data_IF_903016253077
#
_entry.id   IF_903016253077
#
_cell.length_a   1.000
_cell.length_b   1.000
_cell.length_c   1.000
_cell.angle_alpha   90.00
_cell.angle_beta   90.00
_cell.angle_gamma   90.00
#
_symmetry.space_group_name_H-M   'P 1'
#
loop_
_entity.id
_entity.type
_entity.pdbx_description
1 polymer ?
#
# COMPACT_ATOMS: atom_id res chain seq x y z
N UNK A 1 28.50 13.03 80.89
CA UNK A 1 29.07 12.19 79.98
C UNK A 1 27.51 11.07 79.86
N UNK A 2 27.08 11.36 78.95
CA UNK A 2 27.14 11.74 77.71
C UNK A 2 25.76 12.27 77.49
N UNK A 3 25.65 13.16 76.24
CA UNK A 3 24.43 13.75 75.59
C UNK A 3 24.38 13.15 74.52
N UNK A 4 23.61 12.03 73.53
CA UNK A 4 23.60 12.29 72.38
C UNK A 4 22.21 12.43 72.27
N UNK A 5 21.76 13.76 71.16
CA UNK A 5 20.78 14.14 70.66
C UNK A 5 20.81 13.68 69.47
N UNK A 6 19.52 13.32 68.79
CA UNK A 6 19.24 13.92 66.80
C UNK A 6 19.73 12.52 65.97
N UNK A 7 18.97 12.23 65.13
CA UNK A 7 18.16 12.56 64.27
C UNK A 7 17.31 11.00 63.34
N UNK A 8 15.99 11.00 63.74
CA UNK A 8 15.31 10.26 62.61
C UNK A 8 15.64 10.93 61.06
N UNK A 9 15.96 10.65 60.29
CA UNK A 9 16.03 11.35 59.14
C UNK A 9 15.72 9.92 58.08
N UNK A 10 15.18 10.09 57.88
CA UNK A 10 13.96 8.98 56.18
C UNK A 10 15.57 8.60 55.78
N UNK A 11 16.02 7.47 55.71
CA UNK A 11 16.65 6.45 54.26
C UNK A 11 15.56 6.48 53.83
N UNK A 12 14.83 6.94 52.73
CA UNK A 12 14.74 6.11 51.25
C UNK A 12 16.14 6.06 51.13
N UNK A 13 16.02 5.02 50.86
CA UNK A 13 17.36 4.47 50.79
C UNK A 13 17.53 4.05 48.98
N UNK A 14 19.09 4.98 48.52
CA UNK A 14 19.36 4.84 47.34
C UNK A 14 19.51 3.37 46.44
N UNK A 15 19.09 2.51 47.53
CA UNK A 15 19.11 1.20 46.55
C UNK A 15 17.65 0.78 46.32
N UNK A 16 16.44 2.04 46.65
CA UNK A 16 15.38 1.59 46.40
C UNK A 16 14.97 2.26 45.49
N UNK A 17 15.89 3.91 45.00
CA UNK A 17 15.81 4.28 43.77
C UNK A 17 17.00 3.55 42.34
N UNK A 18 17.94 3.13 43.18
CA UNK A 18 18.79 2.23 42.11
C UNK A 18 17.78 1.23 41.29
N UNK A 19 17.19 0.57 42.39
CA UNK A 19 16.37 -0.80 41.69
C UNK A 19 15.50 -0.33 40.73
N UNK A 20 14.35 0.95 41.06
CA UNK A 20 13.42 1.24 40.38
C UNK A 20 14.22 1.90 38.88
N UNK A 21 15.38 2.62 38.81
CA UNK A 21 15.70 3.34 38.06
C UNK A 21 16.22 1.72 37.13
N UNK A 22 16.55 0.55 37.72
CA UNK A 22 16.84 -0.45 36.89
C UNK A 22 15.63 -1.16 36.39
N UNK A 23 15.08 -0.90 36.89
CA UNK A 23 13.81 -1.59 36.74
C UNK A 23 12.98 -0.86 35.75
N UNK A 24 12.99 0.53 35.74
CA UNK A 24 12.54 1.14 34.85
C UNK A 24 13.52 1.54 33.12
N UNK A 25 14.99 1.41 33.55
CA UNK A 25 15.64 1.07 32.38
C UNK A 25 15.42 -0.31 31.44
N UNK A 26 15.58 -1.24 32.56
CA UNK A 26 15.15 -2.61 31.86
C UNK A 26 13.77 -2.72 30.80
N UNK A 27 12.66 -2.29 31.45
CA UNK A 27 11.21 -1.83 30.67
C UNK A 27 11.50 -0.82 29.61
N UNK A 28 12.27 -0.03 29.51
CA UNK A 28 12.37 1.18 28.31
C UNK A 28 13.19 0.20 27.30
N UNK A 29 14.32 -0.51 27.85
CA UNK A 29 14.77 -1.66 26.92
C UNK A 29 14.24 -2.67 26.17
N UNK A 30 13.48 -3.58 27.10
CA UNK A 30 12.20 -4.11 26.83
C UNK A 30 10.94 -3.51 25.73
N UNK A 31 10.84 -2.45 25.59
CA UNK A 31 9.70 -1.85 24.81
C UNK A 31 10.23 -2.08 23.35
N UNK A 32 9.77 -3.18 22.72
CA UNK A 32 9.58 -2.92 21.39
C UNK A 32 9.29 -1.37 21.13
N UNK A 33 10.47 -0.87 20.18
CA UNK A 33 9.88 0.33 19.73
C UNK A 33 8.81 0.63 18.65
N UNK A 34 8.19 1.97 18.54
CA UNK A 34 6.93 2.02 17.88
C UNK A 34 7.19 1.26 16.45
N UNK A 35 6.26 0.13 15.88
CA UNK A 35 6.62 -0.95 14.83
C UNK A 35 5.46 -0.13 14.03
N UNK A 36 6.36 0.36 12.88
CA UNK A 36 5.61 0.87 11.44
C UNK A 36 4.78 0.32 11.02
N UNK A 37 3.35 0.14 10.73
CA UNK A 37 2.45 -0.96 9.93
C UNK A 37 2.68 -0.29 8.12
N UNK A 38 2.65 -1.27 7.31
CA UNK A 38 2.44 -0.72 5.93
C UNK A 38 1.13 -0.85 5.86
N UNK A 39 0.68 -0.51 5.08
CA UNK A 39 -0.87 -0.51 4.76
C UNK A 39 -1.25 0.03 3.20
N UNK A 40 -2.28 -1.15 2.20
CA UNK A 40 -2.47 -0.98 1.07
C UNK A 40 -3.79 -0.72 0.90
N UNK A 41 -4.69 0.11 -0.17
CA UNK A 41 -5.72 -0.23 0.12
C UNK A 41 -6.36 0.30 -1.74
N UNK A 42 -7.32 0.05 -1.82
CA UNK A 42 -7.92 0.61 -3.30
C UNK A 42 -9.39 1.61 -2.94
N UNK A 43 -9.41 3.01 -3.30
CA UNK A 43 -10.51 3.46 -3.43
C UNK A 43 -11.96 2.66 -4.23
N UNK A 44 -11.82 1.68 -5.33
CA UNK A 44 -12.31 0.82 -5.86
C UNK A 44 -12.08 -0.71 -6.22
N UNK A 45 -13.26 -1.41 -5.55
CA UNK A 45 -12.93 -2.92 -6.43
C UNK A 45 -13.19 -3.29 -7.89
N UNK A 46 -13.79 -2.10 -8.36
CA UNK A 46 -14.49 -2.55 -9.53
C UNK A 46 -14.04 -1.19 -10.41
N UNK A 47 -13.76 -1.89 -11.53
CA UNK A 47 -13.25 -0.54 -12.25
C UNK A 47 -13.84 -0.81 -13.89
N UNK A 48 -14.63 0.31 -14.89
CA UNK A 48 -15.30 0.06 -15.84
C UNK A 48 -14.50 0.68 -17.12
N UNK A 49 -14.22 0.28 -18.08
CA UNK A 49 -13.58 1.13 -19.68
C UNK A 49 -14.38 0.31 -20.39
N UNK A 50 -13.92 1.37 -21.10
CA UNK A 50 -14.19 1.10 -22.55
C UNK A 50 -13.20 0.59 -23.58
N UNK A 51 -13.07 -0.59 -24.80
CA UNK A 51 -12.29 -1.08 -25.54
C UNK A 51 -11.52 0.42 -25.89
N UNK A 52 -10.12 0.44 -26.27
CA UNK A 52 -9.70 1.58 -27.17
C UNK A 52 -9.21 2.61 -25.92
N UNK A 53 -10.39 2.95 -25.03
CA UNK A 53 -9.67 3.83 -23.80
C UNK A 53 -8.89 3.79 -23.14
N UNK A 54 -9.10 4.73 -21.86
CA UNK A 54 -8.26 4.53 -20.63
C UNK A 54 -8.51 3.68 -19.56
N UNK A 55 -8.19 3.53 -18.49
CA UNK A 55 -8.40 3.11 -16.81
C UNK A 55 -7.19 3.65 -15.95
N UNK A 56 -8.23 3.81 -14.59
CA UNK A 56 -6.72 4.29 -13.90
C UNK A 56 -7.33 3.02 -12.99
N UNK A 57 -6.53 2.25 -12.36
CA UNK A 57 -7.10 1.03 -11.26
C UNK A 57 -6.07 1.90 -10.20
N UNK A 58 -7.38 2.36 -8.97
CA UNK A 58 -6.89 2.47 -7.55
C UNK A 58 -6.18 1.84 -6.75
N UNK A 59 -4.65 2.46 -6.16
CA UNK A 59 -3.97 1.58 -5.50
C UNK A 59 -3.33 2.58 -4.44
N UNK A 60 -3.67 3.05 -3.19
CA UNK A 60 -2.64 3.74 -2.45
C UNK A 60 -2.15 2.86 -1.14
N UNK A 61 -1.32 3.41 -0.79
CA UNK A 61 -0.08 2.58 0.45
C UNK A 61 -0.25 4.06 1.19
N UNK A 62 0.06 3.71 2.72
CA UNK A 62 0.41 4.49 3.47
C UNK A 62 1.14 3.49 4.81
N UNK A 63 1.78 4.53 5.68
CA UNK A 63 2.98 3.97 6.56
C UNK A 63 2.10 4.69 8.24
N UNK A 64 1.80 3.48 9.12
CA UNK A 64 1.40 3.61 10.53
C UNK A 64 1.97 3.74 11.45
N UNK A 65 2.75 4.69 12.24
CA UNK A 65 2.10 5.78 12.15
C UNK A 65 2.73 6.45 11.01
N UNK A 66 2.64 8.01 10.73
CA UNK A 66 3.09 8.27 9.41
C UNK A 66 4.31 8.63 9.35
N UNK A 67 5.16 8.28 8.48
CA UNK A 67 6.45 8.72 8.45
C UNK A 67 7.28 9.56 7.92
N UNK A 68 8.30 10.54 8.87
CA UNK A 68 9.01 11.51 8.76
C UNK A 68 9.50 11.65 7.50
N UNK A 69 10.33 10.66 6.91
CA UNK A 69 10.81 10.29 5.33
C UNK A 69 10.17 9.33 4.59
N UNK A 70 10.01 9.63 3.14
CA UNK A 70 9.30 8.48 2.46
C UNK A 70 10.51 7.51 2.50
N UNK A 71 9.68 6.14 2.49
CA UNK A 71 10.49 5.12 2.37
C UNK A 71 10.72 4.37 1.14
N UNK A 72 11.29 4.12 0.53
CA UNK A 72 11.60 3.35 -0.80
C UNK A 72 11.19 1.76 -0.92
N UNK A 73 9.96 1.95 -1.35
CA UNK A 73 9.08 0.66 -1.50
C UNK A 73 8.94 0.36 -3.22
N UNK A 74 9.28 -0.94 -2.98
CA UNK A 74 8.70 -1.91 -4.01
C UNK A 74 7.09 -2.25 -4.51
N UNK A 75 6.67 -1.29 -5.40
CA UNK A 75 5.47 -1.42 -6.29
C UNK A 75 4.93 -3.11 -7.05
N UNK A 76 4.14 -3.44 -7.40
CA UNK A 76 4.09 -4.62 -8.20
C UNK A 76 2.52 -4.82 -8.43
N UNK A 77 2.86 -4.54 -9.78
CA UNK A 77 1.18 -5.10 -10.90
C UNK A 77 1.25 -5.80 -11.08
N UNK A 78 0.52 -6.64 -10.78
CA UNK A 78 0.06 -8.24 -11.65
C UNK A 78 -1.56 -8.52 -12.13
N UNK A 79 -1.96 -9.40 -12.86
CA UNK A 79 -3.19 -9.65 -13.26
C UNK A 79 -3.43 -10.97 -13.23
N UNK A 80 -4.33 -11.23 -13.45
CA UNK A 80 -4.92 -12.65 -13.58
C UNK A 80 -6.15 -12.32 -14.31
N UNK A 81 -5.96 -12.97 -15.36
CA UNK A 81 -7.00 -13.11 -16.63
C UNK A 81 -8.50 -13.37 -16.17
N UNK A 82 -9.51 -12.80 -17.24
CA UNK A 82 -10.87 -13.47 -16.62
C UNK A 82 -11.24 -14.82 -17.35
N UNK A 83 -10.37 -15.31 -18.19
CA UNK A 83 -10.84 -16.33 -18.88
C UNK A 83 -9.61 -17.69 -17.63
N UNK A 84 -9.25 -16.92 -16.85
CA UNK A 84 -8.47 -17.68 -15.95
C UNK A 84 -6.91 -17.61 -16.23
N UNK A 85 -6.34 -18.79 -15.57
CA UNK A 85 -4.72 -18.64 -15.44
C UNK A 85 -4.04 -18.16 -14.33
N UNK A 86 -2.14 -18.52 -14.75
CA UNK A 86 -1.30 -18.15 -13.97
C UNK A 86 -1.81 -16.30 -13.68
N UNK A 87 -1.06 -16.04 -12.47
CA UNK A 87 -1.15 -14.42 -12.63
C UNK A 87 0.68 -13.96 -13.15
N UNK A 88 0.23 -13.00 -14.21
CA UNK A 88 1.05 -12.05 -15.28
C UNK A 88 1.90 -10.83 -14.14
N UNK A 89 3.13 -10.73 -14.78
CA UNK A 89 3.50 -9.40 -14.15
C UNK A 89 3.13 -8.72 -15.58
N UNK A 90 2.32 -7.54 -14.89
CA UNK A 90 2.00 -6.24 -15.46
C UNK A 90 3.39 -5.20 -15.40
N UNK A 91 3.47 -4.71 -13.87
CA UNK A 91 4.51 -3.57 -14.01
C UNK A 91 4.90 -3.93 -12.80
N UNK A 92 6.02 -3.40 -12.55
CA UNK A 92 7.30 -3.51 -11.48
C UNK A 92 7.90 -1.93 -11.28
N UNK A 93 7.73 -1.49 -10.13
CA UNK A 93 8.35 0.45 -9.71
C UNK A 93 9.22 0.27 -8.74
N UNK A 94 10.01 0.77 -8.48
CA UNK A 94 11.15 1.13 -6.96
C UNK A 94 11.55 2.48 -7.51
N UNK A 95 11.05 3.02 -6.22
CA UNK A 95 10.96 4.84 -6.43
C UNK A 95 10.38 6.02 -8.10
N UNK A 96 11.20 6.10 -8.82
CA UNK A 96 11.02 7.03 -9.81
C UNK A 96 11.26 5.83 -11.08
N UNK A 97 11.70 4.47 -10.85
CA UNK A 97 12.06 3.45 -12.23
C UNK A 97 10.92 2.70 -12.20
N UNK A 98 10.48 2.39 -13.48
CA UNK A 98 9.62 1.13 -13.69
C UNK A 98 10.05 0.52 -14.95
N UNK A 99 9.65 -0.62 -14.94
CA UNK A 99 9.81 -1.63 -15.94
C UNK A 99 8.63 -2.33 -16.50
N UNK A 100 7.36 -2.21 -17.13
CA UNK A 100 6.58 -3.15 -17.73
C UNK A 100 6.69 -4.12 -18.35
N UNK A 101 6.11 -5.18 -18.93
CA UNK A 101 6.21 -6.61 -19.16
C UNK A 101 5.41 -6.92 -20.02
N UNK A 102 5.10 -8.03 -20.61
CA UNK A 102 4.56 -8.60 -21.87
C UNK A 102 3.86 -7.52 -22.74
N UNK A 103 2.43 -7.69 -22.88
CA UNK A 103 1.82 -7.27 -23.71
C UNK A 103 1.47 -5.72 -23.32
N UNK A 104 1.69 -5.32 -22.10
CA UNK A 104 1.51 -3.87 -21.44
C UNK A 104 3.17 -2.99 -21.54
N UNK A 105 3.61 -3.31 -22.36
CA UNK A 105 4.98 -2.42 -22.66
C UNK A 105 4.33 -1.28 -22.95
N UNK A 106 4.56 -0.08 -22.95
CA UNK A 106 4.61 1.15 -23.55
C UNK A 106 3.07 1.46 -23.45
N UNK A 107 2.22 0.74 -22.54
CA UNK A 107 0.23 1.13 -22.11
C UNK A 107 0.63 1.65 -20.71
N UNK A 108 1.34 1.06 -19.81
CA UNK A 108 1.51 1.09 -18.63
C UNK A 108 2.38 1.70 -17.96
N UNK A 109 1.34 2.41 -16.72
CA UNK A 109 2.88 3.41 -16.03
C UNK A 109 1.96 4.04 -14.88
N UNK A 110 2.71 4.01 -13.53
CA UNK A 110 2.42 4.33 -12.47
C UNK A 110 2.17 5.59 -11.99
N UNK A 111 0.43 6.01 -11.81
CA UNK A 111 0.20 7.34 -11.24
C UNK A 111 0.98 7.85 -10.20
N UNK A 112 1.75 8.60 -9.73
CA UNK A 112 3.39 9.27 -8.86
C UNK A 112 2.75 10.58 -8.84
N UNK A 113 1.51 11.18 -7.79
CA UNK A 113 0.93 12.51 -8.43
C UNK A 113 1.69 13.19 -6.90
N UNK A 114 1.30 11.74 -6.26
CA UNK A 114 1.72 12.38 -4.19
C UNK A 114 2.08 10.79 -3.65
N UNK A 115 2.42 11.34 -2.69
CA UNK A 115 3.13 10.40 -1.69
C UNK A 115 2.20 9.21 -1.60
N UNK A 116 3.11 7.58 -1.58
CA UNK A 116 1.55 6.65 -1.18
C UNK A 116 0.49 6.38 -2.45
N UNK A 117 0.42 7.29 -3.38
CA UNK A 117 -0.14 6.79 -4.98
C UNK A 117 0.65 5.90 -5.69
N UNK A 118 0.01 4.90 -5.91
CA UNK A 118 0.52 3.50 -6.61
C UNK A 118 -1.06 3.08 -7.75
N UNK A 119 -1.93 3.94 -8.02
CA UNK A 119 -2.63 3.54 -8.63
C UNK A 119 -1.71 3.48 -10.56
N UNK A 120 -2.29 2.40 -10.90
CA UNK A 120 -1.76 1.68 -12.52
C UNK A 120 -2.78 2.28 -13.56
N UNK A 121 -2.08 3.14 -14.73
CA UNK A 121 -2.30 3.83 -15.46
C UNK A 121 -2.30 3.15 -16.76
N UNK A 122 -3.42 2.80 -17.85
CA UNK A 122 -3.51 1.97 -18.90
C UNK A 122 -4.04 2.76 -20.03
N UNK A 123 -3.38 2.32 -20.91
CA UNK A 123 -3.91 3.13 -22.19
C UNK A 123 -4.52 1.94 -22.94
N UNK A 124 -5.14 2.66 -23.98
CA UNK A 124 -5.53 1.89 -25.05
C UNK A 124 -5.75 0.15 -25.22
N UNK A 125 -7.12 -0.24 -24.16
CA UNK A 125 -7.31 -0.95 -23.42
C UNK A 125 -7.81 -1.83 -24.45
N UNK A 126 -7.20 -2.96 -24.10
CA UNK A 126 -7.73 -4.34 -25.44
C UNK A 126 -8.63 -5.33 -24.56
N UNK A 127 -9.85 -5.92 -24.96
CA UNK A 127 -10.72 -6.52 -24.36
C UNK A 127 -10.13 -7.74 -23.37
N UNK A 128 -9.10 -8.34 -24.27
CA UNK A 128 -8.58 -8.91 -23.36
C UNK A 128 -7.42 -8.94 -21.89
N UNK A 129 -7.51 -7.64 -22.12
CA UNK A 129 -7.52 -6.60 -20.58
C UNK A 129 -8.37 -7.13 -20.07
N UNK A 130 -9.46 -7.64 -19.91
CA UNK A 130 -10.66 -7.60 -18.52
C UNK A 130 -10.00 -8.19 -18.07
N UNK A 131 -9.88 -8.49 -16.51
CA UNK A 131 -9.36 -9.44 -15.30
C UNK A 131 -9.20 -8.54 -13.85
N UNK A 132 -8.30 -9.35 -13.06
CA UNK A 132 -8.00 -9.19 -11.69
C UNK A 132 -6.94 -8.56 -12.00
N UNK A 133 -6.81 -7.67 -11.47
CA UNK A 133 -5.20 -6.55 -11.31
C UNK A 133 -4.81 -6.93 -10.08
N UNK A 134 -3.92 -6.93 -9.33
CA UNK A 134 -3.44 -7.10 -7.98
C UNK A 134 -2.33 -6.07 -7.50
N UNK A 135 -2.48 -5.02 -6.95
CA UNK A 135 -1.45 -4.08 -6.26
C UNK A 135 -0.51 -4.74 -5.32
N UNK A 136 0.52 -4.90 -5.16
CA UNK A 136 1.22 -5.66 -4.42
C UNK A 136 2.59 -4.26 -4.19
N UNK A 137 2.64 -3.79 -2.69
CA UNK A 137 3.66 -2.88 -2.27
C UNK A 137 4.45 -3.47 -0.74
N UNK A 138 5.86 -3.74 -1.36
CA UNK A 138 6.43 -4.49 -0.32
C UNK A 138 7.55 -3.08 0.11
N UNK A 139 7.36 -3.17 1.42
CA UNK A 139 8.59 -2.39 2.46
C UNK A 139 9.22 -3.20 3.03
N UNK A 140 10.86 -4.04 2.41
CA UNK A 140 11.59 -4.26 2.87
C UNK A 140 11.16 -6.47 3.23
N UNK A 141 11.36 -6.22 4.30
CA UNK A 141 10.66 -7.80 4.27
C UNK A 141 8.78 -8.25 4.66
N UNK A 142 8.27 -6.78 4.73
CA UNK A 142 6.82 -6.67 5.20
C UNK A 142 6.18 -6.16 3.42
N UNK A 143 5.16 -7.10 2.96
CA UNK A 143 4.21 -6.71 1.97
C UNK A 143 2.97 -6.88 2.15
N UNK A 144 2.04 -6.20 1.83
CA UNK A 144 0.63 -5.85 1.76
C UNK A 144 0.43 -5.50 0.23
N UNK A 145 -1.28 -6.01 -0.01
CA UNK A 145 -1.94 -5.54 -1.23
C UNK A 145 -3.20 -5.33 -1.33
N UNK A 146 -3.75 -4.76 -2.46
CA UNK A 146 -5.22 -4.96 -3.06
C UNK A 146 -5.14 -5.05 -3.95
N UNK A 147 -6.64 -5.13 -4.74
CA UNK A 147 -7.03 -5.74 -5.71
C UNK A 147 -8.17 -4.93 -6.44
N UNK A 148 -8.18 -5.20 -7.81
CA UNK A 148 -9.24 -4.18 -8.73
C UNK A 148 -9.48 -5.24 -9.96
N UNK A 149 -10.70 -5.53 -9.87
CA UNK A 149 -11.32 -6.14 -11.04
C UNK A 149 -11.43 -4.96 -11.85
N UNK A 150 -10.93 -5.20 -14.00
CA UNK A 150 -10.82 -4.42 -14.47
C UNK A 150 -12.03 -4.93 -15.46
N UNK A 151 -13.35 -4.72 -16.03
CA UNK A 151 -14.18 -5.15 -17.06
C UNK A 151 -14.46 -4.51 -18.25
N UNK A 152 -13.96 -4.40 -19.15
CA UNK A 152 -14.11 -3.76 -20.72
C UNK A 152 -15.87 -3.92 -20.93
N UNK A 153 -15.86 -2.83 -21.19
CA UNK A 153 -17.51 -2.82 -21.91
C UNK A 153 -16.77 -2.69 -23.40
N UNK A 154 -17.47 -3.59 -24.58
CA UNK A 154 -17.69 -3.50 -25.86
C UNK A 154 -18.48 -2.22 -26.30
N UNK A 155 -17.80 -0.87 -27.02
CA UNK A 155 -17.78 -0.08 -27.85
C UNK A 155 -18.91 -0.67 -29.10
N UNK A 156 -20.02 -1.09 -28.55
CA UNK A 156 -20.96 -1.05 -30.00
C UNK A 156 -21.05 -0.20 -30.61
N UNK A 157 -20.09 0.37 -31.96
CA UNK A 157 -20.71 1.25 -32.84
C UNK A 157 -21.88 0.57 -33.38
N UNK A 158 -22.72 1.44 -32.56
CA UNK A 158 -24.58 0.94 -33.13
C UNK A 158 -24.27 2.26 -34.12
N UNK A 159 -23.48 2.43 -35.48
CA UNK A 159 -23.46 2.86 -36.29
C UNK A 159 -24.77 1.71 -37.25
N UNK A 160 -26.64 2.75 -37.08
CA UNK A 160 -27.70 1.95 -37.64
C UNK A 160 -28.05 0.46 -36.98
N UNK A 161 -29.07 0.78 -36.06
CA UNK A 161 -29.88 -0.21 -35.97
C UNK A 161 -31.26 0.26 -35.31
N UNK A 162 -32.15 0.75 -35.77
CA UNK A 162 -32.81 1.14 -35.27
C UNK A 162 -33.17 1.95 -33.67
N UNK A 163 -33.52 3.46 -33.95
CA UNK A 163 -34.21 4.19 -32.94
C UNK A 163 -35.80 3.76 -32.64
N UNK A 164 -35.81 2.99 -31.52
CA UNK A 164 -37.16 1.93 -31.31
C UNK A 164 -37.81 3.53 -30.59
N UNK A 165 -38.71 4.04 -31.37
CA UNK A 165 -39.76 5.28 -30.86
C UNK A 165 -40.17 3.74 -30.12
N UNK A 166 -40.81 4.12 -29.15
CA UNK A 166 -42.20 3.41 -28.15
C UNK A 166 -43.06 4.19 -28.73
N UNK A 167 -44.02 4.01 -28.53
CA UNK A 167 -45.42 4.39 -29.06
C UNK A 167 -46.13 5.53 -27.52
#
# INVERSE_FOLDING_TARGET
MKIFTFTKRKIWSCRYLYVMIVFYCLSCVLSPGPSVELHVDSAQTMVFASSGGNATLPCRFWFEPELSLAREVRIKWSRTSAAGGPEDDVLVAIGNRSRSFGNFRGRVHLRQDSAGDAALIMTELQLNDTGRYRCEVVDGLEDRNSAVHLELRGTGRLTNMYVVFVL
#
